data_IF_967970265767
#
_entry.id   IF_967970265767
#
_cell.length_a   1.000
_cell.length_b   1.000
_cell.length_c   1.000
_cell.angle_alpha   90.00
_cell.angle_beta   90.00
_cell.angle_gamma   90.00
#
_symmetry.space_group_name_H-M   'P 1'
#
loop_
_entity.id
_entity.type
_entity.pdbx_description
1 polymer ?
#
# COMPACT_ATOMS: atom_id res chain seq x y z
N UNK A 1 -7.14 2.33 -28.44
CA UNK A 1 -8.10 3.57 -28.22
C UNK A 1 -6.56 4.78 -27.87
N UNK A 2 -6.53 5.53 -28.55
CA UNK A 2 -5.79 6.25 -27.83
C UNK A 2 -6.13 7.60 -27.36
N UNK A 3 -5.74 7.40 -25.76
CA UNK A 3 -5.92 8.75 -24.59
C UNK A 3 -5.92 9.68 -25.34
N UNK A 4 -6.98 10.55 -25.38
CA UNK A 4 -6.51 12.14 -26.21
C UNK A 4 -5.83 12.94 -25.07
N UNK A 5 -4.63 12.99 -25.44
CA UNK A 5 -3.44 14.20 -25.11
C UNK A 5 -4.29 15.59 -24.23
N UNK A 6 -5.48 16.09 -24.99
CA UNK A 6 -6.14 16.90 -25.26
C UNK A 6 -6.51 17.84 -23.97
N UNK A 7 -7.03 16.68 -23.03
CA UNK A 7 -7.86 16.93 -21.71
C UNK A 7 -6.63 17.48 -20.22
N UNK A 8 -5.36 16.89 -20.34
CA UNK A 8 -4.48 17.26 -19.34
C UNK A 8 -3.41 18.66 -19.53
N UNK A 9 -4.02 19.67 -20.25
CA UNK A 9 -3.12 20.77 -20.86
C UNK A 9 -4.66 22.17 -20.34
N UNK A 10 -5.56 21.69 -19.27
CA UNK A 10 -5.86 22.45 -18.85
C UNK A 10 -6.00 23.00 -17.46
N UNK A 11 -5.39 24.20 -16.85
CA UNK A 11 -5.07 24.45 -15.34
C UNK A 11 -6.06 24.11 -14.80
N UNK A 12 -6.24 23.69 -13.42
CA UNK A 12 -7.43 23.43 -12.83
C UNK A 12 -7.95 24.39 -12.14
N UNK A 13 -9.00 24.65 -12.76
CA UNK A 13 -10.01 26.14 -12.32
C UNK A 13 -10.84 25.70 -10.69
N UNK A 14 -9.70 25.85 -9.51
CA UNK A 14 -10.24 25.70 -7.95
C UNK A 14 -11.04 27.03 -8.01
N UNK A 15 -12.68 26.30 -7.70
CA UNK A 15 -13.22 27.14 -7.34
C UNK A 15 -13.29 27.84 -5.99
N UNK A 16 -13.38 28.86 -5.67
CA UNK A 16 -13.41 29.30 -4.33
C UNK A 16 -14.98 28.70 -3.30
N UNK A 17 -14.90 28.16 -2.66
CA UNK A 17 -16.23 28.04 -2.29
C UNK A 17 -16.83 29.20 -1.40
N UNK A 18 -18.15 29.27 -0.87
CA UNK A 18 -19.07 30.02 -0.81
C UNK A 18 -18.70 30.25 0.85
N UNK A 19 -18.32 31.60 1.11
CA UNK A 19 -18.17 32.41 2.43
C UNK A 19 -16.24 32.05 2.84
N UNK A 20 -15.41 31.28 1.96
CA UNK A 20 -13.94 31.32 2.51
C UNK A 20 -13.23 32.39 1.95
N UNK A 21 -12.27 33.04 3.22
CA UNK A 21 -11.86 34.39 2.56
C UNK A 21 -10.31 34.21 2.44
N UNK A 22 -9.68 32.69 2.52
CA UNK A 22 -8.34 32.09 2.74
C UNK A 22 -7.62 32.15 1.17
N UNK A 23 -6.53 31.92 1.10
CA UNK A 23 -5.91 31.70 -0.66
C UNK A 23 -6.26 30.20 -0.91
N UNK A 24 -6.55 30.04 -2.22
CA UNK A 24 -7.01 28.69 -2.55
C UNK A 24 -5.66 28.02 -3.48
N UNK A 25 -5.30 27.14 -2.96
CA UNK A 25 -3.93 26.40 -4.06
C UNK A 25 -4.50 25.36 -4.58
N UNK A 26 -4.18 25.61 -5.69
CA UNK A 26 -5.20 23.96 -6.67
C UNK A 26 -3.42 23.48 -6.68
N UNK A 27 -3.62 21.82 -6.30
CA UNK A 27 -2.12 21.06 -6.14
C UNK A 27 -2.62 19.87 -7.52
N UNK A 28 -1.32 20.37 -8.53
CA UNK A 28 -1.47 19.54 -9.42
C UNK A 28 -0.71 18.12 -9.12
N UNK A 29 -1.64 17.21 -9.27
CA UNK A 29 -0.79 16.00 -8.99
C UNK A 29 -0.85 15.59 -10.33
N UNK A 30 0.36 15.12 -10.93
CA UNK A 30 0.73 14.50 -12.30
C UNK A 30 0.35 13.21 -12.65
N UNK A 31 -0.83 12.48 -11.71
CA UNK A 31 -1.69 11.49 -11.72
C UNK A 31 -3.28 11.73 -11.21
N UNK A 32 -3.51 12.85 -11.52
CA UNK A 32 -5.01 13.08 -10.98
C UNK A 32 -5.16 14.28 -10.25
N UNK A 33 -6.49 15.12 -10.48
CA UNK A 33 -6.50 16.36 -9.73
C UNK A 33 -7.25 16.34 -8.56
N UNK A 34 -6.52 16.67 -7.61
CA UNK A 34 -7.43 17.13 -6.54
C UNK A 34 -6.78 19.00 -5.77
N UNK A 35 -8.17 19.24 -5.62
CA UNK A 35 -8.19 20.69 -5.14
C UNK A 35 -8.37 20.24 -3.78
N UNK A 36 -7.44 20.80 -2.71
CA UNK A 36 -7.23 21.05 -1.79
C UNK A 36 -7.32 22.61 -1.16
N UNK A 37 -9.23 22.73 -0.91
CA UNK A 37 -8.85 23.86 0.23
C UNK A 37 -8.10 23.66 1.62
N UNK A 38 -6.66 24.38 1.65
CA UNK A 38 -6.28 24.44 2.87
C UNK A 38 -6.60 25.35 4.02
N UNK A 39 -7.22 25.83 4.69
CA UNK A 39 -7.21 26.89 5.17
C UNK A 39 -6.02 27.31 5.87
N UNK A 40 -5.20 26.14 6.13
CA UNK A 40 -3.77 27.08 6.33
C UNK A 40 -2.94 26.14 5.42
N UNK A 41 -1.80 27.04 5.02
CA UNK A 41 -0.69 26.51 4.00
C UNK A 41 0.06 26.11 4.33
N UNK A 42 -0.30 24.72 4.51
CA UNK A 42 0.58 23.43 4.92
C UNK A 42 1.85 23.25 3.72
N UNK A 43 2.98 23.61 3.54
CA UNK A 43 3.85 23.23 2.12
C UNK A 43 3.72 22.05 2.01
N UNK A 44 3.00 21.53 0.52
CA UNK A 44 3.08 20.88 -0.40
C UNK A 44 4.70 20.98 -0.43
N UNK A 45 5.17 20.28 0.23
CA UNK A 45 6.76 19.70 -0.44
C UNK A 45 6.47 18.42 -1.31
N UNK A 46 6.39 18.38 -2.56
CA UNK A 46 6.59 17.36 -3.56
C UNK A 46 8.34 16.32 -3.34
N UNK A 47 8.31 15.35 -2.57
CA UNK A 47 9.23 14.70 -2.43
C UNK A 47 9.89 14.37 -3.88
N UNK A 48 11.20 14.64 -4.47
CA UNK A 48 12.00 14.68 -5.58
C UNK A 48 12.54 13.20 -6.08
N UNK A 49 12.20 12.45 -5.16
CA UNK A 49 12.60 11.03 -5.06
C UNK A 49 12.05 10.01 -5.33
N UNK A 50 11.28 10.49 -5.84
CA UNK A 50 10.15 9.80 -6.54
C UNK A 50 9.50 8.63 -6.04
N UNK A 51 9.61 8.87 -4.45
CA UNK A 51 8.82 8.53 -3.29
C UNK A 51 7.08 8.68 -3.52
N UNK A 52 6.05 7.33 -3.39
CA UNK A 52 4.84 8.46 -3.40
C UNK A 52 4.45 7.79 -1.90
N UNK A 53 3.04 8.48 -1.57
CA UNK A 53 2.01 7.99 -0.62
C UNK A 53 1.26 6.53 -1.31
N UNK A 54 1.36 5.73 -0.51
CA UNK A 54 1.37 4.53 -0.98
C UNK A 54 0.04 3.78 0.00
N UNK A 55 -0.26 4.38 1.19
CA UNK A 55 -1.44 4.33 2.20
C UNK A 55 -3.20 4.15 1.52
N UNK A 56 -3.84 3.61 1.94
CA UNK A 56 -5.08 3.48 1.63
C UNK A 56 -5.77 2.94 3.38
N UNK A 57 -6.04 4.22 3.90
CA UNK A 57 -7.17 3.81 4.83
C UNK A 57 -8.02 5.19 5.26
N UNK A 58 -8.80 4.87 6.15
CA UNK A 58 -9.96 5.29 6.65
C UNK A 58 -9.76 5.12 8.13
N UNK A 59 -9.73 6.40 9.03
CA UNK A 59 -9.74 6.11 10.63
C UNK A 59 -11.43 7.28 10.44
N UNK A 60 -12.29 6.62 11.22
CA UNK A 60 -14.01 7.26 11.32
C UNK A 60 -14.18 7.37 12.69
N UNK A 61 -14.74 8.09 13.45
CA UNK A 61 -14.74 8.55 14.51
C UNK A 61 -13.94 8.07 15.25
N UNK A 62 -12.26 8.13 15.28
CA UNK A 62 -11.55 7.18 15.83
C UNK A 62 -11.14 6.18 16.70
N UNK A 63 -12.38 5.30 16.34
CA UNK A 63 -12.77 3.85 16.52
C UNK A 63 -12.21 2.85 15.12
N UNK A 64 -13.29 3.45 14.07
CA UNK A 64 -13.19 2.50 12.72
C UNK A 64 -12.24 2.91 11.96
N UNK A 65 -11.38 1.52 11.73
CA UNK A 65 -10.18 1.61 10.35
C UNK A 65 -10.94 0.74 9.07
N UNK A 66 -10.84 1.60 8.03
CA UNK A 66 -10.56 0.86 6.90
C UNK A 66 -9.05 0.92 6.14
N UNK A 67 -9.19 -0.24 5.81
CA UNK A 67 -7.45 -0.85 5.17
C UNK A 67 -6.98 -1.78 4.84
N UNK A 68 -6.18 -1.67 3.46
CA UNK A 68 -5.79 -2.38 2.63
C UNK A 68 -5.19 -2.47 1.47
N UNK A 69 -5.37 -3.16 0.59
CA UNK A 69 -4.82 -2.66 -1.24
C UNK A 69 -5.51 -2.09 -1.86
N UNK A 70 -7.00 -1.94 -1.96
CA UNK A 70 -7.95 -0.78 -2.44
C UNK A 70 -7.26 0.12 -2.48
N UNK A 71 -7.16 0.57 -4.01
CA UNK A 71 -7.27 2.64 -4.19
C UNK A 71 -9.13 3.10 -4.27
N UNK A 72 -9.09 4.19 -3.68
CA UNK A 72 -10.29 5.01 -4.01
C UNK A 72 -10.10 4.88 -5.19
N UNK A 73 -10.73 4.64 -6.23
CA UNK A 73 -11.17 4.84 -7.57
C UNK A 73 -12.05 3.83 -8.18
N UNK A 74 -12.71 3.81 -9.51
CA UNK A 74 -13.89 3.73 -10.27
C UNK A 74 -13.21 2.13 -10.42
N UNK A 75 -11.90 1.78 -10.71
CA UNK A 75 -11.61 0.50 -11.29
C UNK A 75 -11.26 -0.52 -10.03
N UNK A 76 -10.79 0.29 -8.80
CA UNK A 76 -10.98 -0.89 -7.74
C UNK A 76 -11.79 -1.02 -6.71
N UNK A 77 -12.88 0.27 -6.60
CA UNK A 77 -13.96 0.07 -5.81
C UNK A 77 -15.57 -0.27 -6.43
N UNK A 78 -15.21 -0.39 -7.80
CA UNK A 78 -16.15 -1.37 -8.86
C UNK A 78 -16.04 -2.67 -9.24
N UNK A 79 -15.11 -3.28 -8.03
CA UNK A 79 -14.74 -4.69 -8.39
C UNK A 79 -14.11 -5.32 -9.54
N UNK A 80 -13.29 -4.50 -10.42
CA UNK A 80 -12.66 -4.94 -11.55
C UNK A 80 -11.35 -5.20 -11.13
N UNK A 81 -10.63 -4.87 -10.10
CA UNK A 81 -9.27 -5.44 -9.61
C UNK A 81 -9.55 -6.34 -8.86
N UNK A 82 -8.57 -7.43 -8.19
CA UNK A 82 -9.24 -8.08 -6.96
C UNK A 82 -8.30 -7.24 -5.81
N UNK A 83 -8.25 -6.83 -4.71
CA UNK A 83 -8.11 -6.52 -3.37
C UNK A 83 -7.93 -6.99 -2.24
N UNK A 84 -7.79 -6.89 -1.42
CA UNK A 84 -8.32 -7.27 -0.05
C UNK A 84 -8.49 -5.75 0.80
N UNK A 85 -9.75 -5.53 1.53
CA UNK A 85 -9.87 -5.14 2.27
C UNK A 85 -10.07 -5.41 4.08
N UNK A 86 -10.19 -4.73 5.10
CA UNK A 86 -10.12 -5.32 6.26
C UNK A 86 -10.95 -3.97 7.24
N UNK A 87 -11.75 -4.11 7.76
CA UNK A 87 -12.72 -3.21 8.74
C UNK A 87 -11.76 -3.59 9.70
N UNK A 88 -11.82 -2.45 10.54
CA UNK A 88 -11.53 -2.74 12.35
C UNK A 88 -12.07 -1.82 13.15
N UNK A 89 -13.26 -3.07 14.02
CA UNK A 89 -13.51 -1.99 15.13
C UNK A 89 -12.66 -1.98 16.39
N UNK A 90 -11.88 -1.19 16.40
CA UNK A 90 -10.70 -0.92 17.77
C UNK A 90 -10.65 0.65 17.75
N UNK A 91 -10.50 1.29 18.67
CA UNK A 91 -9.99 2.79 18.79
C UNK A 91 -8.78 2.52 19.20
N UNK A 92 -7.92 1.32 19.63
CA UNK A 92 -6.62 1.23 20.28
C UNK A 92 -5.93 1.21 18.66
N UNK A 93 -6.57 0.53 17.35
CA UNK A 93 -5.47 0.19 16.02
C UNK A 93 -6.52 2.04 15.45
N UNK A 94 -7.14 2.28 15.38
CA UNK A 94 -7.60 3.74 15.41
C UNK A 94 -6.39 4.88 15.38
N UNK A 95 -6.05 4.58 16.59
CA UNK A 95 -5.02 5.87 17.53
C UNK A 95 -3.89 5.60 16.37
N UNK A 96 -3.58 4.55 16.26
CA UNK A 96 -2.23 3.86 15.61
C UNK A 96 -2.09 4.85 14.46
N UNK A 97 -3.69 4.66 13.77
CA UNK A 97 -3.78 5.01 11.76
C UNK A 97 -3.92 6.67 11.76
N UNK A 98 -4.40 6.95 12.84
CA UNK A 98 -4.38 8.30 13.37
C UNK A 98 -2.82 9.28 13.60
N UNK A 99 -2.45 8.61 14.55
CA UNK A 99 -1.01 9.29 14.57
C UNK A 99 -0.18 9.06 13.06
N UNK A 100 -0.15 7.86 12.42
CA UNK A 100 0.50 7.97 11.35
C UNK A 100 -0.20 9.27 10.05
N UNK A 101 -0.98 9.26 9.63
CA UNK A 101 -2.07 10.65 9.37
C UNK A 101 -1.38 11.94 9.51
N UNK A 102 -1.76 12.00 10.92
CA UNK A 102 -1.29 13.47 12.00
C UNK A 102 0.49 13.54 11.46
N UNK A 103 1.65 12.54 11.49
CA UNK A 103 2.95 12.75 11.17
C UNK A 103 2.84 13.38 9.76
N UNK A 104 2.19 13.13 8.49
CA UNK A 104 2.15 13.56 7.08
C UNK A 104 1.29 14.73 7.53
N UNK A 105 0.18 14.97 7.65
CA UNK A 105 -0.86 16.07 7.86
C UNK A 105 -0.70 17.48 8.71
N UNK A 106 -0.57 16.93 9.66
CA UNK A 106 -0.03 17.60 10.55
C UNK A 106 1.50 18.75 10.87
N UNK A 107 2.22 17.16 11.13
CA UNK A 107 3.99 17.78 11.13
C UNK A 107 4.34 17.46 9.73
N UNK A 108 4.04 17.51 8.80
CA UNK A 108 4.74 17.49 6.69
C UNK A 108 5.88 16.37 6.93
N UNK A 109 5.57 15.44 7.81
CA UNK A 109 6.35 14.10 7.41
C UNK A 109 6.35 13.02 6.43
N UNK A 110 7.17 13.25 5.52
CA UNK A 110 7.08 11.86 4.81
C UNK A 110 7.98 10.86 4.54
N UNK A 111 7.79 9.27 3.90
CA UNK A 111 8.49 8.81 4.02
C UNK A 111 9.75 8.33 5.01
N UNK A 112 10.98 8.94 4.49
CA UNK A 112 12.12 8.24 5.80
C UNK A 112 12.19 9.35 6.79
N UNK A 113 11.36 10.87 6.52
CA UNK A 113 10.88 11.80 7.72
C UNK A 113 10.25 11.39 8.91
N UNK A 114 9.23 10.64 8.26
CA UNK A 114 8.36 9.45 9.71
C UNK A 114 9.17 9.01 10.60
N UNK A 115 8.55 9.21 11.82
CA UNK A 115 9.14 8.45 12.72
C UNK A 115 8.80 6.65 12.61
N UNK A 116 9.07 5.86 13.13
CA UNK A 116 9.14 4.43 14.00
C UNK A 116 8.77 4.75 15.07
N UNK A 117 7.82 3.65 15.40
CA UNK A 117 7.34 3.67 16.61
C UNK A 117 7.29 2.06 17.78
N UNK A 118 7.38 1.85 18.76
CA UNK A 118 7.52 0.68 19.17
C UNK A 118 6.56 -0.19 19.09
N UNK A 119 6.67 -1.38 18.83
CA UNK A 119 5.84 -2.52 18.41
C UNK A 119 4.25 -2.15 18.93
N UNK A 120 3.30 -2.17 17.53
CA UNK A 120 2.27 -1.86 17.52
C UNK A 120 1.17 -3.03 17.78
N UNK A 121 1.32 -3.88 18.78
CA UNK A 121 0.62 -5.01 18.87
C UNK A 121 -0.69 -4.99 19.70
N UNK A 122 -1.77 -5.77 19.49
CA UNK A 122 -2.80 -5.73 20.58
C UNK A 122 -4.13 -7.07 19.86
N UNK A 123 -4.41 -7.50 20.58
CA UNK A 123 -5.75 -8.34 20.84
C UNK A 123 -6.82 -7.82 20.12
N UNK A 124 -7.66 -8.30 19.49
CA UNK A 124 -9.18 -8.09 19.07
C UNK A 124 -9.34 -9.57 18.56
N UNK A 125 -10.63 -9.60 19.74
CA UNK A 125 -10.92 -10.95 20.37
C UNK A 125 -9.96 -11.96 20.68
N UNK A 126 -10.06 -13.57 19.86
CA UNK A 126 -8.40 -14.42 20.01
C UNK A 126 -7.58 -14.12 18.93
N UNK A 127 -7.65 -13.04 18.52
CA UNK A 127 -6.78 -12.31 16.71
C UNK A 127 -5.52 -11.71 17.64
N UNK A 128 -4.25 -11.89 17.85
CA UNK A 128 -3.29 -11.12 17.67
C UNK A 128 -3.06 -10.24 16.57
N UNK A 129 -3.14 -8.60 16.47
CA UNK A 129 -2.89 -8.26 15.26
C UNK A 129 -1.53 -7.51 15.71
N UNK A 130 -0.52 -6.94 14.74
CA UNK A 130 0.54 -6.22 14.83
C UNK A 130 0.32 -5.41 13.57
N UNK A 131 0.79 -4.31 13.47
CA UNK A 131 0.66 -3.25 12.83
C UNK A 131 2.33 -2.59 12.60
N UNK A 132 2.58 -1.84 10.94
CA UNK A 132 4.02 -1.63 10.85
C UNK A 132 3.35 -0.54 9.58
N UNK A 133 3.94 0.34 10.18
CA UNK A 133 4.18 1.88 8.31
C UNK A 133 5.45 1.84 7.80
N UNK A 134 5.29 1.61 7.04
CA UNK A 134 6.68 1.50 6.06
C UNK A 134 6.90 3.34 5.74
N UNK A 135 8.08 3.69 5.38
CA UNK A 135 8.99 2.60 5.31
C UNK A 135 9.67 2.81 6.32
N UNK A 136 9.05 3.44 7.83
CA UNK A 136 9.87 3.73 9.23
C UNK A 136 10.25 2.30 9.39
N UNK A 137 9.32 1.51 9.53
CA UNK A 137 9.18 0.49 10.50
C UNK A 137 10.04 -1.12 9.69
N UNK A 138 10.14 -0.44 8.70
CA UNK A 138 10.78 -1.60 7.66
C UNK A 138 10.38 -3.14 7.78
N UNK A 139 8.73 -3.45 7.85
CA UNK A 139 8.25 -4.50 8.06
C UNK A 139 8.23 -5.42 6.78
N UNK A 140 8.93 -5.53 5.77
CA UNK A 140 9.34 -6.42 5.13
C UNK A 140 11.01 -6.79 5.77
N UNK A 141 11.74 -6.70 6.20
CA UNK A 141 12.70 -6.90 6.25
C UNK A 141 13.36 -7.30 7.27
N UNK A 142 12.08 -6.59 8.19
CA UNK A 142 12.49 -6.77 9.87
C UNK A 142 11.43 -7.95 9.93
N UNK A 143 9.92 -8.16 9.61
CA UNK A 143 8.79 -9.04 10.21
C UNK A 143 8.05 -10.00 9.21
N UNK A 144 8.41 -9.77 8.09
CA UNK A 144 8.02 -11.21 6.84
C UNK A 144 8.59 -11.75 6.84
N UNK A 145 10.40 -11.00 6.21
CA UNK A 145 10.93 -12.17 6.30
C UNK A 145 11.60 -13.37 7.27
N UNK A 146 11.09 -12.64 8.75
CA UNK A 146 11.53 -13.22 9.87
C UNK A 146 10.49 -14.27 9.50
N UNK A 147 8.88 -13.61 9.33
CA UNK A 147 8.11 -15.00 9.37
C UNK A 147 8.10 -16.23 8.26
N UNK A 148 8.51 -16.02 7.43
CA UNK A 148 8.73 -16.63 5.93
C UNK A 148 10.14 -17.12 6.63
N UNK A 149 10.94 -17.15 6.83
CA UNK A 149 12.18 -18.18 7.46
C UNK A 149 11.93 -18.84 8.43
N UNK A 150 10.68 -18.74 9.76
CA UNK A 150 10.20 -19.39 10.89
C UNK A 150 9.00 -20.68 10.76
N UNK A 151 8.41 -20.39 9.60
CA UNK A 151 7.58 -21.13 8.71
C UNK A 151 7.55 -22.84 8.63
N UNK A 152 7.36 -23.42 8.89
CA UNK A 152 7.15 -25.13 9.17
C UNK A 152 6.39 -25.87 8.22
N UNK A 153 5.25 -25.60 8.22
CA UNK A 153 4.04 -26.30 7.36
C UNK A 153 3.69 -25.51 5.71
N UNK A 154 3.29 -24.25 5.79
CA UNK A 154 2.75 -23.22 4.43
C UNK A 154 3.06 -22.02 4.60
N UNK A 155 3.14 -21.54 3.24
CA UNK A 155 3.47 -20.60 2.74
C UNK A 155 2.64 -20.16 1.35
N UNK A 156 1.18 -19.68 1.93
CA UNK A 156 0.51 -19.08 0.28
C UNK A 156 0.91 -17.45 0.24
N UNK A 157 0.96 -16.89 -1.32
CA UNK A 157 1.27 -15.37 -1.35
C UNK A 157 0.88 -15.26 -2.63
N UNK A 158 0.09 -14.52 -2.45
CA UNK A 158 -1.00 -13.33 -3.10
C UNK A 158 -0.39 -12.03 -3.48
N UNK A 159 0.40 -11.71 -4.56
CA UNK A 159 0.87 -10.18 -4.47
C UNK A 159 0.70 -9.50 -6.15
N UNK A 160 1.15 -8.78 -5.92
CA UNK A 160 1.19 -8.16 -7.21
C UNK A 160 1.73 -7.75 -7.80
N UNK A 161 3.25 -6.95 -6.80
CA UNK A 161 4.89 -7.26 -7.50
C UNK A 161 5.53 -8.23 -6.54
N UNK A 162 6.32 -9.02 -6.95
CA UNK A 162 7.63 -9.71 -6.31
C UNK A 162 8.72 -9.44 -6.64
N UNK A 163 9.27 -8.25 -6.60
CA UNK A 163 10.61 -7.76 -6.82
C UNK A 163 11.93 -8.07 -6.29
N UNK A 164 11.48 -7.95 -4.56
CA UNK A 164 12.25 -7.83 -3.32
C UNK A 164 12.84 -9.50 -3.37
N UNK A 165 14.48 -9.21 -3.73
CA UNK A 165 15.56 -10.42 -3.55
C UNK A 165 15.51 -11.37 -2.19
N UNK A 166 15.83 -10.51 -1.20
CA UNK A 166 15.36 -11.27 0.05
C UNK A 166 13.86 -12.50 0.80
N UNK A 167 12.77 -11.90 0.23
CA UNK A 167 12.18 -12.66 -0.04
C UNK A 167 11.99 -13.41 -0.69
N UNK A 168 12.79 -13.41 -2.18
CA UNK A 168 12.77 -14.69 -3.12
C UNK A 168 13.01 -15.58 -2.43
N UNK A 169 14.58 -15.21 -1.88
CA UNK A 169 15.35 -15.95 -1.36
C UNK A 169 15.08 -17.03 0.11
N UNK A 170 14.41 -16.03 0.61
CA UNK A 170 13.60 -16.67 2.10
C UNK A 170 12.62 -17.57 1.45
N UNK A 171 11.93 -17.52 0.72
CA UNK A 171 10.92 -18.40 -0.16
C UNK A 171 11.29 -19.89 -0.55
N UNK A 172 12.43 -19.79 -1.35
CA UNK A 172 13.39 -20.41 -1.93
C UNK A 172 13.99 -21.67 -0.54
N UNK A 173 14.60 -20.57 0.56
CA UNK A 173 14.67 -21.58 1.26
C UNK A 173 13.85 -22.35 2.29
N UNK A 174 12.62 -21.94 2.37
CA UNK A 174 11.69 -22.11 3.29
C UNK A 174 11.18 -23.52 2.47
N UNK A 175 11.18 -23.45 1.16
CA UNK A 175 10.98 -24.60 0.01
C UNK A 175 11.60 -26.04 0.44
N UNK A 176 12.98 -25.32 0.10
CA UNK A 176 14.13 -26.41 0.58
C UNK A 176 14.23 -27.24 1.69
N UNK A 177 13.64 -26.26 2.95
CA UNK A 177 12.89 -26.94 4.26
C UNK A 177 12.39 -27.84 4.27
N UNK A 178 11.25 -27.74 2.92
CA UNK A 178 10.13 -29.02 3.18
C UNK A 178 8.75 -28.20 3.01
N UNK A 179 8.99 -26.70 3.55
CA UNK A 179 7.69 -25.97 3.71
C UNK A 179 6.89 -26.04 2.38
N UNK A 180 5.50 -25.69 2.17
CA UNK A 180 4.64 -26.14 1.30
C UNK A 180 4.34 -24.63 1.03
N UNK A 181 5.32 -24.38 -0.57
CA UNK A 181 5.46 -22.60 -0.77
C UNK A 181 4.40 -22.49 -2.19
N UNK A 182 3.33 -21.32 -2.25
CA UNK A 182 2.60 -21.51 -3.03
C UNK A 182 2.73 -19.85 -3.34
N UNK A 183 2.33 -19.36 -5.11
CA UNK A 183 2.43 -17.99 -5.36
C UNK A 183 1.56 -17.69 -6.76
N UNK A 184 0.82 -17.05 -6.20
CA UNK A 184 0.13 -16.64 -7.20
C UNK A 184 0.49 -14.97 -6.99
N UNK A 185 1.13 -14.42 -8.61
CA UNK A 185 1.14 -13.15 -9.38
C UNK A 185 0.63 -12.56 -10.23
N UNK A 186 0.36 -11.51 -10.42
CA UNK A 186 -0.10 -10.37 -11.26
C UNK A 186 0.45 -10.60 -12.78
N UNK A 187 -0.30 -11.00 -14.15
CA UNK A 187 0.32 -10.71 -14.84
C UNK A 187 1.25 -9.69 -15.47
N UNK A 188 0.49 -8.39 -15.16
CA UNK A 188 1.58 -7.03 -15.55
C UNK A 188 2.92 -7.25 -14.47
N UNK A 189 2.45 -7.68 -13.40
CA UNK A 189 3.50 -7.59 -12.61
C UNK A 189 5.04 -9.06 -13.26
N UNK A 190 4.42 -9.90 -13.53
CA UNK A 190 5.34 -11.18 -14.13
C UNK A 190 5.70 -10.97 -15.24
N UNK A 191 5.53 -9.66 -16.27
CA UNK A 191 5.59 -9.52 -17.25
C UNK A 191 7.58 -8.33 -17.33
N UNK A 192 7.02 -7.65 -15.80
CA UNK A 192 8.22 -7.10 -15.42
C UNK A 192 9.73 -7.62 -15.01
N UNK A 193 10.62 -7.28 -15.93
CA UNK A 193 11.82 -8.07 -16.15
C UNK A 193 12.67 -8.02 -14.79
N UNK A 194 12.34 -7.19 -13.24
CA UNK A 194 12.46 -7.18 -12.49
C UNK A 194 12.14 -8.30 -11.19
N UNK A 195 10.89 -8.59 -11.64
CA UNK A 195 10.27 -9.94 -10.71
C UNK A 195 10.95 -11.06 -10.59
N UNK A 196 10.86 -11.52 -9.39
CA UNK A 196 11.54 -13.05 -9.11
C UNK A 196 11.01 -14.27 -9.22
N UNK A 197 9.98 -14.41 -10.16
CA UNK A 197 9.13 -15.81 -10.37
C UNK A 197 9.74 -16.91 -10.93
N UNK A 198 10.36 -16.48 -11.59
CA UNK A 198 10.94 -17.54 -12.56
C UNK A 198 12.42 -18.44 -11.36
N UNK A 199 12.81 -17.46 -10.85
CA UNK A 199 13.79 -18.11 -10.01
C UNK A 199 13.03 -19.17 -9.02
N UNK A 200 12.09 -18.59 -9.04
CA UNK A 200 10.93 -19.95 -7.71
C UNK A 200 10.79 -20.54 -8.54
N UNK A 201 9.92 -20.96 -9.48
CA UNK A 201 9.63 -21.68 -10.59
C UNK A 201 11.06 -22.52 -11.32
N UNK A 202 12.21 -22.16 -10.64
CA UNK A 202 13.15 -23.08 -11.62
C UNK A 202 13.90 -23.95 -10.08
N UNK A 203 13.11 -24.00 -8.83
CA UNK A 203 13.67 -24.73 -8.02
C UNK A 203 12.10 -25.67 -7.81
N UNK A 204 11.15 -25.55 -8.17
CA UNK A 204 9.95 -26.46 -8.09
C UNK A 204 9.00 -25.81 -7.31
N UNK A 205 9.40 -24.10 -6.94
CA UNK A 205 7.74 -23.55 -6.58
C UNK A 205 6.63 -23.47 -7.33
N UNK A 206 5.20 -23.82 -7.35
CA UNK A 206 4.67 -23.71 -7.83
C UNK A 206 4.00 -21.99 -7.91
N UNK A 207 4.39 -21.17 -9.18
CA UNK A 207 4.06 -19.90 -9.48
C UNK A 207 2.65 -19.82 -10.47
N UNK A 208 1.64 -19.68 -10.06
CA UNK A 208 0.19 -19.29 -11.11
C UNK A 208 0.64 -17.39 -11.15
N UNK A 209 0.74 -17.42 -12.14
CA UNK A 209 0.86 -16.50 -13.20
C UNK A 209 -0.93 -15.44 -13.09
N UNK A 210 -1.92 -14.79 -13.00
CA UNK A 210 -3.21 -14.44 -13.53
C UNK A 210 -3.18 -13.79 -14.51
N UNK A 211 -4.44 -14.45 -14.93
CA UNK A 211 -4.45 -13.59 -16.43
C UNK A 211 -6.37 -13.15 -16.57
N UNK A 212 -6.50 -12.63 -15.82
CA UNK A 212 -8.03 -12.06 -16.51
C UNK A 212 -7.98 -10.47 -16.43
N UNK A 213 -8.93 -10.03 -16.74
CA UNK A 213 -8.98 -8.49 -17.16
C UNK A 213 -8.81 -7.64 -16.18
N UNK A 214 -8.92 -7.60 -15.36
CA UNK A 214 -8.29 -6.45 -14.03
C UNK A 214 -6.76 -6.82 -13.43
N UNK A 215 -6.67 -6.47 -12.58
CA UNK A 215 -5.37 -6.63 -11.98
C UNK A 215 -5.32 -7.14 -10.66
N UNK A 216 -5.01 -8.50 -10.22
CA UNK A 216 -4.53 -8.68 -8.71
C UNK A 216 -3.78 -8.16 -7.98
N UNK A 217 -4.60 -7.23 -7.35
CA UNK A 217 -3.97 -6.17 -6.57
C UNK A 217 -3.27 -6.36 -5.06
N UNK A 218 -3.54 -7.40 -4.65
CA UNK A 218 -3.72 -7.62 -3.30
C UNK A 218 -1.62 -7.79 -3.18
N UNK A 219 -1.68 -7.74 -1.62
CA UNK A 219 0.07 -7.47 -1.38
C UNK A 219 -0.65 -8.55 0.43
N UNK A 220 -0.78 -9.78 -0.01
CA UNK A 220 -0.48 -10.79 1.21
C UNK A 220 0.33 -12.18 1.11
#
# INVERSE_FOLDING_TARGET
AELDRGEYDREPQCERPAGFEGPVQCLVYPIGETCLVAAHAAHCEFGSDGAIMHHKFFVVDGRYLWTGSTNVSDSCAGGYNANLVTLIDSERVAAWYTEEFEQMYVHGRYHQQKRSRPAMTTRIGDTELEVHFSPQDRPITRRVRRLIRDARERIDVAVFYLTHKGIAQDLIAAHLRGVRVRVLLDATSASNGYTKHELLRAVGIPVIVERWGGKMHMKS
#
